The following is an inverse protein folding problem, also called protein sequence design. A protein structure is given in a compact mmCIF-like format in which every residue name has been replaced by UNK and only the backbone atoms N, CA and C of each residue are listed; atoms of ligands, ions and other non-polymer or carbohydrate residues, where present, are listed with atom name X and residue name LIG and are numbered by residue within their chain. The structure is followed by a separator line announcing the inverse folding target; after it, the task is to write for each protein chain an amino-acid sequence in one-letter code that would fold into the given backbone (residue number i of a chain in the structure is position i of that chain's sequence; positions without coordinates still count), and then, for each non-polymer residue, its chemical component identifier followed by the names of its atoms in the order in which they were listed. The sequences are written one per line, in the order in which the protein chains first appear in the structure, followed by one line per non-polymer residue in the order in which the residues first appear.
data_IF_001563470723
#
_entry.id   IF_001563470723
#
_cell.length_a   1.000
_cell.length_b   1.000
_cell.length_c   1.000
_cell.angle_alpha   90.00
_cell.angle_beta   90.00
_cell.angle_gamma   90.00
#
_symmetry.space_group_name_H-M   'P 1'
#
loop_
_entity.id
_entity.type
_entity.pdbx_description
1 polymer ?
#
# COMPACT_ATOMS: atom_id res chain seq x y z
N UNK A 1 -16.63 13.68 7.81
CA UNK A 1 -15.83 12.65 7.06
C UNK A 1 -14.98 12.88 6.57
N UNK A 2 -13.24 12.60 7.76
CA UNK A 2 -12.16 13.25 6.86
C UNK A 2 -11.88 13.00 5.53
N UNK A 3 -10.84 14.22 5.14
CA UNK A 3 -9.97 13.75 3.98
C UNK A 3 -8.60 13.57 4.44
N UNK A 4 -7.85 12.77 4.54
CA UNK A 4 -6.22 12.74 4.17
C UNK A 4 -5.89 13.29 2.95
N UNK A 5 -4.68 14.35 3.04
CA UNK A 5 -4.15 15.25 1.91
C UNK A 5 -3.02 14.85 2.05
N UNK A 6 -2.76 14.41 0.88
CA UNK A 6 -0.73 14.46 0.28
C UNK A 6 -0.17 15.50 0.76
N UNK A 7 -0.83 16.62 0.80
CA UNK A 7 0.40 17.23 1.05
C UNK A 7 0.85 17.31 2.37
N UNK A 8 0.18 16.71 3.29
CA UNK A 8 0.52 16.13 4.78
C UNK A 8 1.59 14.78 4.85
N UNK A 9 1.75 13.90 3.99
CA UNK A 9 2.36 12.98 4.01
C UNK A 9 3.19 12.68 3.13
N UNK A 10 3.57 13.40 1.97
CA UNK A 10 4.92 13.50 1.26
C UNK A 10 5.80 14.80 1.18
N UNK A 11 6.84 14.32 1.79
CA UNK A 11 7.54 15.17 2.31
C UNK A 11 8.34 16.26 0.91
N UNK A 12 7.94 15.58 -0.46
CA UNK A 12 7.98 16.65 -1.35
C UNK A 12 6.93 16.88 -2.65
N UNK A 13 6.17 18.13 -3.11
CA UNK A 13 4.99 18.54 -3.35
C UNK A 13 5.23 17.55 -4.93
N UNK A 14 6.89 16.66 -5.23
CA UNK A 14 6.54 16.08 -6.31
C UNK A 14 7.17 14.40 -5.85
N UNK A 15 7.60 13.94 -4.76
CA UNK A 15 7.64 12.75 -4.43
C UNK A 15 6.51 11.44 -4.88
N UNK A 16 6.19 10.66 -5.68
CA UNK A 16 5.51 10.10 -6.23
C UNK A 16 5.12 9.11 -5.31
N UNK A 17 5.76 8.45 -4.39
CA UNK A 17 5.83 7.45 -3.24
C UNK A 17 6.69 7.97 -1.92
N UNK A 18 5.96 7.78 -1.02
CA UNK A 18 6.06 7.59 0.81
C UNK A 18 5.71 6.14 1.31
N UNK A 19 6.62 6.02 2.22
CA UNK A 19 6.63 4.96 3.23
C UNK A 19 6.14 5.46 4.46
N UNK A 20 5.19 5.03 5.09
CA UNK A 20 4.49 5.87 6.09
C UNK A 20 4.22 4.41 7.59
N UNK A 21 5.35 4.08 8.06
CA UNK A 21 5.14 2.58 9.04
C UNK A 21 4.04 3.27 10.42
N UNK A 22 3.53 2.07 10.57
CA UNK A 22 2.59 2.05 11.67
C UNK A 22 3.03 1.09 12.58
N UNK A 23 3.77 1.15 14.06
CA UNK A 23 4.63 0.41 14.55
C UNK A 23 4.03 0.93 16.14
N UNK A 24 2.72 0.37 16.94
CA UNK A 24 1.91 0.25 16.06
C UNK A 24 0.83 0.99 15.35
N UNK A 25 -0.29 0.21 14.40
CA UNK A 25 -1.41 0.79 14.52
C UNK A 25 -2.12 0.97 15.05
N UNK A 26 -2.48 2.39 15.47
CA UNK A 26 -4.09 2.46 17.08
C UNK A 26 -5.40 2.26 15.89
N UNK A 27 -6.43 2.29 16.76
CA UNK A 27 -7.72 2.59 15.91
C UNK A 27 -7.62 4.06 15.34
N UNK A 28 -8.30 3.93 14.19
CA UNK A 28 -7.90 5.34 13.31
C UNK A 28 -9.47 5.72 12.88
N UNK A 29 -10.73 6.51 12.75
CA UNK A 29 -11.43 6.55 11.90
C UNK A 29 -11.90 6.39 10.56
N UNK A 30 -12.97 6.87 10.74
CA UNK A 30 -13.08 6.19 8.68
C UNK A 30 -12.42 7.55 8.33
N UNK A 31 -11.83 7.72 7.11
CA UNK A 31 -11.66 8.39 5.90
C UNK A 31 -11.03 8.19 4.94
N UNK A 32 -10.83 8.86 4.05
CA UNK A 32 -10.52 8.42 2.38
C UNK A 32 -8.82 9.62 2.35
N UNK A 33 -9.03 9.59 1.02
CA UNK A 33 -7.52 10.21 0.96
C UNK A 33 -7.79 11.00 -0.81
N UNK A 34 -6.74 12.10 -1.30
CA UNK A 34 -6.57 12.26 -2.39
C UNK A 34 -5.07 12.22 -3.22
N UNK A 35 -4.70 10.71 -2.61
CA UNK A 35 -3.93 9.70 -2.72
C UNK A 35 -3.82 8.19 -2.36
N UNK A 36 -3.84 7.16 -3.68
CA UNK A 36 -3.48 5.54 -2.96
C UNK A 36 -2.44 5.25 -1.88
N UNK A 37 -3.14 4.50 -1.67
CA UNK A 37 -2.26 3.39 -0.74
C UNK A 37 -1.96 1.89 -0.60
N UNK A 38 -0.73 1.34 -0.40
CA UNK A 38 -0.80 -0.16 -0.52
C UNK A 38 -0.50 -0.49 1.24
N UNK A 39 -1.49 -1.12 1.87
CA UNK A 39 -1.35 -1.61 3.35
C UNK A 39 -0.49 -2.81 3.14
N UNK A 40 0.69 -2.77 4.00
CA UNK A 40 1.18 -4.07 3.90
C UNK A 40 1.70 -4.46 5.76
N UNK A 41 0.50 -5.48 6.37
CA UNK A 41 0.54 -5.82 7.58
C UNK A 41 1.62 -6.98 7.81
N UNK A 42 2.89 -6.54 8.88
CA UNK A 42 3.86 -7.38 9.39
C UNK A 42 3.44 -8.30 10.06
N UNK A 43 2.91 -8.22 11.24
CA UNK A 43 2.55 -9.15 12.45
C UNK A 43 1.13 -8.17 13.40
N UNK A 44 0.78 -8.83 14.08
CA UNK A 44 -0.55 -8.68 14.87
C UNK A 44 -2.20 -8.85 14.27
N UNK A 45 -2.70 -8.25 14.72
CA UNK A 45 -3.94 -8.52 14.12
C UNK A 45 -4.73 -6.95 14.21
N UNK A 46 -6.11 -7.18 13.43
CA UNK A 46 -7.08 -5.86 13.88
C UNK A 46 -8.11 -6.34 12.80
N UNK A 47 -9.32 -5.31 12.83
CA UNK A 47 -10.61 -4.89 12.13
C UNK A 47 -10.20 -3.94 10.93
N UNK A 48 -9.72 -4.07 9.51
CA UNK A 48 -9.91 -3.35 8.80
C UNK A 48 -11.23 -3.07 8.30
N UNK A 49 -12.28 -1.99 8.38
CA UNK A 49 -13.13 -1.97 7.78
C UNK A 49 -13.05 -0.84 6.45
N UNK A 50 -13.62 -1.46 5.03
CA UNK A 50 -12.80 -1.17 3.98
C UNK A 50 -14.65 -1.03 2.62
N UNK A 51 -14.30 0.04 2.79
CA UNK A 51 -16.25 0.94 1.99
C UNK A 51 -17.20 -0.38 2.74
N UNK A 52 -17.25 0.23 4.40
CA UNK A 52 -18.25 -0.86 5.18
C UNK A 52 -17.95 -2.06 5.13
N UNK A 53 -17.37 -2.80 4.60
CA UNK A 53 -17.22 -4.37 5.05
C UNK A 53 -16.19 -4.29 6.08
N UNK A 54 -15.96 -5.02 7.14
CA UNK A 54 -15.18 -5.87 8.05
C UNK A 54 -13.51 -6.74 7.34
N UNK A 55 -12.91 -6.32 7.51
CA UNK A 55 -11.75 -7.48 7.64
C UNK A 55 -11.01 -7.67 8.17
N UNK A 56 -10.84 -9.24 8.46
CA UNK A 56 -9.98 -9.25 9.87
C UNK A 56 -8.45 -9.78 9.04
N UNK A 57 -6.95 -8.88 9.60
CA UNK A 57 -6.26 -8.36 8.99
C UNK A 57 -5.11 -8.90 9.92
N UNK A 58 -4.28 -9.96 9.31
CA UNK A 58 -3.07 -10.18 10.17
C UNK A 58 -1.57 -9.96 9.63
N UNK A 59 -0.58 -10.70 10.51
CA UNK A 59 0.89 -10.57 9.60
C UNK A 59 0.60 -11.51 7.59
N UNK A 60 0.79 -11.08 6.77
CA UNK A 60 0.72 -11.24 5.56
C UNK A 60 -0.10 -10.55 4.66
N UNK A 61 -1.47 -10.24 5.05
CA UNK A 61 -2.74 -9.13 4.62
C UNK A 61 -1.84 -8.12 4.14
N UNK A 62 -2.06 -7.91 2.57
CA UNK A 62 -1.55 -6.73 1.88
C UNK A 62 -3.21 -6.16 0.98
N UNK A 63 -3.56 -4.83 1.50
CA UNK A 63 -4.45 -4.35 0.66
C UNK A 63 -4.10 -3.38 -0.17
N UNK A 64 -4.92 -3.24 -1.45
CA UNK A 64 -4.75 -1.63 -2.03
C UNK A 64 -6.25 -0.55 -2.05
N UNK A 65 -5.72 0.27 -1.54
CA UNK A 65 -6.71 1.41 -1.38
C UNK A 65 -6.77 2.05 -2.61
N UNK A 66 -7.99 2.95 -2.87
CA UNK A 66 -8.09 3.81 -3.82
C UNK A 66 -8.54 5.20 -3.47
N UNK A 67 -7.89 6.15 -3.93
CA UNK A 67 -8.17 7.68 -3.12
C UNK A 67 -9.80 7.41 -2.70
N UNK A 68 -10.58 6.97 -3.48
CA UNK A 68 -12.55 7.17 -3.14
C UNK A 68 -12.79 6.37 -2.27
N UNK A 69 -11.86 5.15 -1.82
CA UNK A 69 -12.40 3.98 -0.92
C UNK A 69 -12.08 4.52 0.15
N UNK A 70 -13.50 4.60 1.40
CA UNK A 70 -13.56 4.48 2.67
C UNK A 70 -12.95 3.31 3.53
N UNK A 71 -12.06 3.68 4.26
CA UNK A 71 -11.60 2.68 5.44
C UNK A 71 -11.72 3.29 6.95
N UNK A 72 -11.08 2.42 7.76
CA UNK A 72 -11.24 2.64 9.31
C UNK A 72 -10.05 1.58 9.89
N UNK A 73 -9.89 1.48 10.91
CA UNK A 73 -8.76 0.50 11.50
C UNK A 73 -9.91 0.60 13.04
N UNK A 74 -10.21 -0.88 13.53
CA UNK A 74 -10.72 -0.82 14.92
C UNK A 74 -10.38 -2.34 15.82
N UNK A 75 -10.27 -2.22 16.85
CA UNK A 75 -10.16 -3.74 17.34
C UNK A 75 -8.67 -4.24 17.23
N UNK A 76 -7.32 -3.31 17.50
CA UNK A 76 -6.14 -3.85 16.66
C UNK A 76 -5.58 -4.06 17.97
N UNK A 77 -4.69 -5.40 17.92
CA UNK A 77 -3.99 -5.83 19.01
C UNK A 77 -2.60 -5.79 18.14
N UNK A 78 -1.94 -5.27 18.72
CA UNK A 78 -0.31 -5.18 18.69
C UNK A 78 -0.62 -4.96 16.97
N UNK A 79 -1.46 -4.40 16.44
CA UNK A 79 -1.30 -4.65 14.53
C UNK A 79 0.12 -3.84 13.88
N UNK A 80 0.99 -4.23 13.73
CA UNK A 80 2.28 -3.81 13.22
C UNK A 80 1.94 -3.53 11.42
N UNK A 81 1.95 -3.07 10.86
CA UNK A 81 1.99 -2.20 8.97
C UNK A 81 2.11 -1.12 8.77
N UNK A 82 3.03 -1.33 7.53
CA UNK A 82 3.42 -0.10 6.55
C UNK A 82 2.47 0.45 5.85
N UNK A 83 2.05 1.28 5.63
CA UNK A 83 1.13 2.05 4.44
C UNK A 83 2.76 2.78 3.08
N UNK A 84 2.24 2.27 2.14
CA UNK A 84 3.00 2.48 0.68
C UNK A 84 2.33 3.31 0.18
N UNK A 85 2.70 4.92 0.22
CA UNK A 85 1.26 5.95 -0.45
C UNK A 85 1.93 6.17 -1.74
N UNK A 86 1.12 6.72 -2.52
CA UNK A 86 1.54 7.10 -3.95
C UNK A 86 0.68 7.95 -4.25
N UNK A 87 0.63 9.08 -5.06
CA UNK A 87 -0.33 10.41 -5.67
C UNK A 87 -0.98 9.56 -6.73
N UNK A 88 -0.92 9.46 -7.61
CA UNK A 88 -1.75 8.73 -8.93
C UNK A 88 -0.70 8.30 -9.84
N UNK A 89 -1.13 7.82 -11.14
CA UNK A 89 -0.20 7.00 -12.21
C UNK A 89 0.48 8.21 -13.28
N UNK A 90 0.02 9.20 -13.03
CA UNK A 90 0.48 10.72 -13.49
C UNK A 90 1.71 11.30 -13.03
N UNK A 91 1.34 11.18 -11.77
CA UNK A 91 2.47 11.23 -10.40
C UNK A 91 4.23 11.03 -10.62
N UNK A 92 4.01 10.21 -11.64
CA UNK A 92 5.61 9.19 -12.20
C UNK A 92 6.34 9.48 -13.17
N UNK A 93 7.52 10.16 -12.96
CA UNK A 93 8.32 10.44 -13.97
C UNK A 93 8.80 9.27 -15.08
N UNK A 94 8.75 8.28 -14.51
CA UNK A 94 9.53 7.27 -15.38
C UNK A 94 8.95 6.19 -15.90
N UNK A 95 8.18 5.52 -14.69
CA UNK A 95 6.94 4.83 -14.35
C UNK A 95 5.77 5.14 -15.73
N UNK A 96 4.97 4.53 -16.20
CA UNK A 96 3.76 4.42 -16.64
C UNK A 96 3.04 3.04 -16.81
N UNK A 97 1.86 2.70 -17.42
CA UNK A 97 1.02 1.50 -16.83
C UNK A 97 1.07 0.68 -15.93
N UNK A 98 0.70 1.64 -14.50
CA UNK A 98 1.06 0.80 -13.22
C UNK A 98 -0.55 -0.40 -13.27
N UNK A 99 -1.33 0.40 -13.94
CA UNK A 99 -2.57 0.15 -13.95
C UNK A 99 -2.80 -1.46 -14.51
N UNK A 100 -1.90 -1.80 -15.13
CA UNK A 100 -1.64 -3.39 -15.62
C UNK A 100 -1.41 -4.10 -14.61
N UNK A 101 -0.57 -3.52 -13.29
CA UNK A 101 -0.01 -4.72 -11.95
C UNK A 101 -0.80 -4.59 -11.21
N UNK A 102 -1.87 -2.96 -10.73
CA UNK A 102 -2.68 -3.39 -9.73
C UNK A 102 -4.12 -3.96 -10.11
N UNK A 103 -4.63 -4.68 -8.48
CA UNK A 103 -6.16 -4.59 -8.82
C UNK A 103 -6.95 -4.30 -9.63
N UNK A 104 -8.04 -5.04 -10.23
CA UNK A 104 -8.89 -4.18 -11.41
C UNK A 104 -10.41 -4.71 -11.11
N UNK A 105 -10.79 -3.76 -10.87
CA UNK A 105 -12.73 -4.07 -10.38
C UNK A 105 -13.10 -4.65 -11.79
N UNK A 106 -14.00 -5.33 -11.21
CA UNK A 106 -14.77 -6.56 -12.64
C UNK A 106 -16.05 -6.93 -11.87
N UNK A 107 -16.94 -6.36 -12.66
CA UNK A 107 -18.74 -6.63 -12.05
C UNK A 107 -18.80 -6.53 -10.71
N UNK A 108 -18.67 -5.24 -10.21
CA UNK A 108 -18.67 -4.28 -9.21
C UNK A 108 -17.90 -4.69 -7.56
N UNK A 109 -16.89 -5.82 -7.91
CA UNK A 109 -16.05 -6.73 -7.14
C UNK A 109 -14.77 -6.18 -7.20
N UNK A 110 -14.07 -5.28 -6.51
CA UNK A 110 -12.75 -4.91 -6.73
C UNK A 110 -11.76 -5.68 -5.43
N UNK A 111 -10.80 -6.79 -5.58
CA UNK A 111 -10.25 -7.41 -4.44
C UNK A 111 -9.27 -6.68 -4.18
N UNK A 112 -9.59 -5.95 -3.56
CA UNK A 112 -8.57 -4.80 -2.40
C UNK A 112 -7.70 -5.74 -1.53
N UNK A 113 -8.02 -7.05 -0.93
CA UNK A 113 -7.52 -7.73 -0.36
C UNK A 113 -6.80 -8.86 -0.89
N UNK A 114 -5.51 -9.33 -0.41
CA UNK A 114 -5.13 -10.54 -0.40
C UNK A 114 -4.44 -10.74 0.54
N UNK A 115 -3.92 -12.45 0.41
CA UNK A 115 -2.82 -12.81 1.45
C UNK A 115 -1.38 -13.19 0.91
N UNK A 116 -0.26 -12.69 1.65
CA UNK A 116 1.34 -12.98 0.85
C UNK A 116 1.93 -14.39 2.04
N UNK A 117 2.25 -15.31 1.39
CA UNK A 117 2.93 -15.98 1.93
C UNK A 117 4.60 -15.07 3.09
N UNK A 118 5.03 -15.85 3.69
CA UNK A 118 6.18 -15.16 4.72
C UNK A 118 7.59 -15.25 3.76
N UNK A 119 7.82 -15.68 3.05
CA UNK A 119 9.22 -15.55 1.65
C UNK A 119 8.82 -14.32 0.99
N UNK A 120 7.32 -14.24 0.59
CA UNK A 120 7.11 -12.80 -0.13
C UNK A 120 7.23 -11.67 0.97
N UNK A 121 6.54 -11.88 2.03
CA UNK A 121 6.33 -10.65 3.33
C UNK A 121 7.56 -10.04 3.43
N UNK A 122 8.98 -11.28 3.41
CA UNK A 122 9.74 -10.45 3.90
C UNK A 122 10.86 -10.07 2.68
N UNK A 123 10.57 -10.25 1.56
CA UNK A 123 11.18 -9.40 0.09
C UNK A 123 10.67 -8.21 0.31
N UNK A 124 9.47 -8.35 0.37
CA UNK A 124 8.06 -6.76 0.52
C UNK A 124 8.73 -6.25 1.77
N UNK A 125 9.47 -6.67 2.75
CA UNK A 125 9.52 -6.01 3.80
C UNK A 125 11.40 -5.41 3.02
N UNK A 126 11.86 -6.12 2.48
CA UNK A 126 13.24 -5.56 1.98
C UNK A 126 12.83 -4.60 0.87
N UNK A 127 12.07 -4.38 0.11
CA UNK A 127 11.73 -3.56 -0.81
C UNK A 127 11.17 -2.29 -0.16
N UNK A 128 10.55 -2.25 1.03
CA UNK A 128 9.85 -1.31 1.84
C UNK A 128 11.06 -0.47 2.26
N UNK A 129 11.55 -1.34 3.45
CA UNK A 129 13.16 -0.85 4.08
C UNK A 129 13.86 -0.23 2.87
N UNK A 130 14.07 -0.36 1.92
CA UNK A 130 15.18 0.12 0.80
C UNK A 130 14.59 1.29 0.59
N UNK A 131 12.93 1.60 0.23
CA UNK A 131 12.27 2.99 -0.20
C UNK A 131 12.91 3.79 1.05
N UNK A 132 12.36 3.37 2.15
CA UNK A 132 12.43 4.35 3.07
C UNK A 132 14.13 4.76 3.47
N UNK A 133 15.08 3.81 2.96
CA UNK A 133 16.84 4.70 3.04
C UNK A 133 17.25 5.31 2.18
N UNK A 134 16.11 5.62 1.10
CA UNK A 134 16.49 6.30 -0.06
C UNK A 134 16.19 7.76 0.22
N UNK A 135 15.67 7.79 1.52
CA UNK A 135 15.31 9.67 1.91
C UNK A 135 14.59 10.03 1.10
N UNK A 136 14.14 11.38 1.02
CA UNK A 136 14.30 12.03 0.29
C UNK A 136 14.21 13.00 -0.91
N UNK A 137 15.74 12.42 -1.20
CA UNK A 137 16.21 12.81 -2.55
C UNK A 137 14.94 12.90 -4.02
N UNK A 138 15.16 14.09 -4.53
CA UNK A 138 14.42 14.57 -5.38
C UNK A 138 15.00 14.92 -6.30
N UNK A 139 16.43 14.32 -6.68
CA UNK A 139 17.00 14.48 -8.32
C UNK A 139 16.40 12.79 -9.10
N UNK A 140 16.88 13.18 -10.04
CA UNK A 140 16.65 12.48 -11.01
C UNK A 140 16.79 11.07 -11.31
N UNK A 141 17.96 10.60 -10.14
CA UNK A 141 18.52 9.61 -10.01
C UNK A 141 18.03 8.62 -8.44
N UNK A 142 17.72 10.03 -7.97
CA UNK A 142 17.01 9.54 -6.47
C UNK A 142 15.34 9.20 -6.84
N UNK A 143 14.94 9.59 -7.51
CA UNK A 143 13.83 9.23 -8.22
C UNK A 143 13.09 8.67 -8.61
N UNK A 144 14.53 8.35 -9.49
CA UNK A 144 14.45 6.68 -10.53
C UNK A 144 14.39 5.87 -9.98
N UNK A 145 15.06 5.91 -9.03
CA UNK A 145 15.30 4.43 -7.75
C UNK A 145 14.40 4.46 -6.74
N UNK A 146 13.63 5.28 -6.50
CA UNK A 146 12.30 5.06 -5.94
C UNK A 146 11.09 4.69 -6.69
N UNK A 147 10.93 4.74 -7.90
CA UNK A 147 10.11 4.20 -8.81
C UNK A 147 10.12 2.66 -9.28
N UNK A 148 11.78 2.47 -9.71
CA UNK A 148 11.92 1.46 -9.74
C UNK A 148 11.72 0.22 -8.40
N UNK A 149 11.97 1.00 -7.75
CA UNK A 149 11.52 -0.31 -6.12
C UNK A 149 10.62 -0.38 -6.04
N UNK A 150 9.53 0.85 -6.22
CA UNK A 150 7.81 0.76 -6.39
C UNK A 150 7.61 -0.29 -7.32
N UNK A 151 7.98 -0.36 -8.64
CA UNK A 151 7.93 -1.01 -9.74
C UNK A 151 7.46 -2.42 -9.17
N UNK A 152 9.65 -3.52 -8.48
CA UNK A 152 9.80 -4.04 -8.22
C UNK A 152 8.76 -4.71 -6.91
N UNK A 153 8.37 -3.81 -6.17
CA UNK A 153 7.00 -4.00 -5.12
C UNK A 153 5.86 -4.55 -6.15
N UNK A 154 5.11 -3.71 -6.76
CA UNK A 154 4.03 -4.30 -7.60
C UNK A 154 4.12 -5.49 -8.77
N UNK A 155 5.29 -5.26 -9.09
CA UNK A 155 5.42 -6.65 -9.98
C UNK A 155 5.73 -7.80 -8.64
N UNK A 156 6.36 -8.34 -7.58
CA UNK A 156 6.34 -9.16 -6.69
C UNK A 156 4.80 -9.31 -6.36
N UNK A 157 4.04 -8.35 -5.61
CA UNK A 157 2.73 -8.53 -5.57
C UNK A 157 1.82 -9.06 -6.38
N UNK A 158 1.56 -8.93 -7.63
CA UNK A 158 0.88 -8.93 -8.55
C UNK A 158 1.30 -10.35 -8.86
N UNK A 159 2.38 -10.83 -8.75
CA UNK A 159 2.67 -12.27 -8.99
C UNK A 159 2.37 -13.55 -7.83
N UNK A 160 2.89 -12.90 -6.86
CA UNK A 160 1.77 -13.44 -5.50
C UNK A 160 0.43 -13.74 -5.38
N UNK A 161 -0.35 -12.76 -6.33
CA UNK A 161 -2.16 -12.87 -6.19
C UNK A 161 -2.66 -13.71 -7.03
N UNK A 162 -1.37 -13.54 -8.43
CA UNK A 162 -1.98 -14.96 -9.22
C UNK A 162 -1.33 -15.97 -8.82
N UNK A 163 -0.71 -16.78 -8.08
CA UNK A 163 -0.48 -17.88 -7.69
C UNK A 163 -1.09 -18.11 -6.88
N UNK A 164 -1.46 -17.38 -5.68
CA UNK A 164 -2.68 -17.88 -4.51
C UNK A 164 -4.08 -18.24 -4.93
N UNK A 165 -4.42 -18.10 -6.61
CA UNK A 165 -5.59 -18.51 -7.25
C UNK A 165 -5.35 -19.82 -8.07
N UNK A 166 -4.12 -20.38 -8.38
CA UNK A 166 -4.24 -21.30 -8.82
C UNK A 166 -3.82 -22.61 -7.54
N UNK A 167 -3.76 -22.42 -6.05
CA UNK A 167 -3.92 -23.71 -5.31
C UNK A 167 -5.31 -23.72 -4.83
N UNK A 168 -6.81 -23.04 -5.24
CA UNK A 168 -7.86 -23.08 -5.02
C UNK A 168 -8.72 -24.19 -6.15
#
# INVERSE_FOLDING_TARGET
MTVLHSVDFFPSGKAPVAIEPRLPQAAFPEHHHDFHEIVIVEHGTGIHVFNGQPYTISGGTVCFVRDHDRHLYEHTDNLCLTNVLWRSPDAFQFLAGLDQLLPQEQDGYYPSHWRVNQSVLQQVRQLVGLMERAGDGMDAPAVANREILFMQLLVLLRRSSLNGRRDQ
#
